data_IF_136144027942
#
_entry.id   IF_136144027942
#
_cell.length_a   1.000
_cell.length_b   1.000
_cell.length_c   1.000
_cell.angle_alpha   90.00
_cell.angle_beta   90.00
_cell.angle_gamma   90.00
#
_symmetry.space_group_name_H-M   'P 1'
#
loop_
_entity.id
_entity.type
_entity.pdbx_description
1 polymer ?
#
# COMPACT_ATOMS: atom_id res chain seq x y z
N UNK A 1 -18.72 23.55 -2.36
CA UNK A 1 -17.30 22.70 -1.95
C UNK A 1 -18.38 21.70 -3.28
N UNK A 2 -17.35 21.13 -4.29
CA UNK A 2 -17.94 20.37 -5.25
C UNK A 2 -17.71 19.03 -4.84
N UNK A 3 -18.59 18.20 -5.61
CA UNK A 3 -18.71 16.97 -5.39
C UNK A 3 -17.69 15.70 -5.62
N UNK A 4 -16.67 16.60 -7.13
CA UNK A 4 -15.49 16.00 -7.65
C UNK A 4 -14.35 16.14 -6.21
N UNK A 5 -14.54 17.25 -5.13
CA UNK A 5 -13.57 17.72 -4.50
C UNK A 5 -13.83 16.54 -2.78
N UNK A 6 -14.96 16.24 -3.18
CA UNK A 6 -15.63 15.51 -1.78
C UNK A 6 -14.89 13.63 -2.04
N UNK A 7 -15.16 13.66 -3.51
CA UNK A 7 -14.90 11.93 -3.88
C UNK A 7 -12.85 12.00 -3.68
N UNK A 8 -12.10 13.19 -4.36
CA UNK A 8 -11.07 13.15 -4.05
C UNK A 8 -10.71 13.28 -2.82
N UNK A 9 -11.23 13.51 -1.58
CA UNK A 9 -10.87 14.09 0.07
C UNK A 9 -11.15 12.26 0.46
N UNK A 10 -12.16 11.26 -0.01
CA UNK A 10 -12.45 10.20 0.36
C UNK A 10 -11.51 9.14 -0.33
N UNK A 11 -10.75 9.48 -1.58
CA UNK A 11 -9.92 8.75 -2.02
C UNK A 11 -8.45 8.78 -1.47
N UNK A 12 -8.49 10.24 -1.28
CA UNK A 12 -6.94 10.42 0.28
C UNK A 12 -7.06 9.61 1.29
N UNK A 13 -8.51 9.77 1.83
CA UNK A 13 -8.44 8.79 3.28
C UNK A 13 -8.48 7.24 2.83
N UNK A 14 -9.13 6.85 1.73
CA UNK A 14 -8.49 5.29 1.41
C UNK A 14 -7.23 4.87 1.35
N UNK A 15 -6.57 5.99 0.58
CA UNK A 15 -5.19 5.34 0.09
C UNK A 15 -4.55 5.53 1.38
N UNK A 16 -4.55 6.52 2.62
CA UNK A 16 -3.91 6.56 4.03
C UNK A 16 -4.05 5.14 4.67
N UNK A 17 -5.42 5.15 4.60
CA UNK A 17 -5.60 3.28 5.58
C UNK A 17 -5.36 2.43 4.57
N UNK A 18 -4.80 2.44 3.30
CA UNK A 18 -4.59 1.23 2.52
C UNK A 18 -2.86 1.60 2.81
N UNK A 19 -2.20 2.49 2.70
CA UNK A 19 -0.75 2.63 3.58
C UNK A 19 -0.60 2.12 4.61
N UNK A 20 -1.30 2.30 5.89
CA UNK A 20 -1.03 2.31 7.49
C UNK A 20 -1.36 0.80 7.27
N UNK A 21 -2.19 0.27 6.66
CA UNK A 21 -2.65 -1.27 6.82
C UNK A 21 -1.55 -2.44 6.59
N UNK A 22 -0.61 -1.92 5.68
CA UNK A 22 0.11 -2.60 4.99
C UNK A 22 1.60 -2.09 5.90
N UNK A 23 1.95 -0.91 6.35
CA UNK A 23 3.09 -0.17 7.19
C UNK A 23 3.96 -1.32 7.55
N UNK A 24 3.31 -2.45 8.70
CA UNK A 24 3.76 -3.19 9.82
C UNK A 24 4.74 -4.10 8.91
N UNK A 25 4.06 -4.58 7.79
CA UNK A 25 5.00 -5.37 6.71
C UNK A 25 6.02 -4.96 6.38
N UNK A 26 6.43 -3.96 5.98
CA UNK A 26 7.76 -3.23 5.80
C UNK A 26 8.36 -3.14 6.74
N UNK A 27 7.94 -2.93 8.02
CA UNK A 27 8.61 -2.34 9.22
C UNK A 27 9.43 -4.28 9.52
N UNK A 28 8.62 -5.05 9.75
CA UNK A 28 9.12 -6.23 10.33
C UNK A 28 10.17 -6.63 9.40
N UNK A 29 9.58 -6.63 8.10
CA UNK A 29 10.47 -7.28 7.33
C UNK A 29 11.98 -6.57 7.28
N UNK A 30 12.48 -5.38 7.56
CA UNK A 30 13.60 -4.68 7.96
C UNK A 30 14.06 -5.08 9.52
N UNK A 31 13.38 -4.85 10.09
CA UNK A 31 13.97 -5.72 11.55
C UNK A 31 14.10 -7.23 11.30
N UNK A 32 13.53 -7.85 10.46
CA UNK A 32 14.20 -9.31 10.36
C UNK A 32 15.49 -9.26 9.67
N UNK A 33 15.50 -8.62 8.71
CA UNK A 33 16.87 -8.35 8.04
C UNK A 33 17.89 -8.09 8.56
N UNK A 34 17.47 -6.66 9.31
CA UNK A 34 18.85 -6.34 10.58
C UNK A 34 19.32 -7.11 11.11
N UNK A 35 18.11 -7.62 11.88
CA UNK A 35 18.52 -9.04 12.91
C UNK A 35 19.42 -9.76 12.45
N UNK A 36 19.55 -10.37 10.90
CA UNK A 36 20.11 -11.42 10.25
C UNK A 36 18.55 -12.60 10.06
N UNK A 37 17.75 -12.73 10.32
CA UNK A 37 17.04 -13.62 10.95
C UNK A 37 16.47 -13.98 9.50
N UNK A 38 15.74 -15.43 9.26
CA UNK A 38 14.83 -15.78 8.42
C UNK A 38 13.78 -14.67 8.03
N UNK A 39 13.75 -13.99 6.98
CA UNK A 39 12.88 -13.19 6.85
C UNK A 39 11.44 -14.35 5.96
N UNK A 40 10.16 -13.72 6.28
CA UNK A 40 8.95 -14.07 6.64
C UNK A 40 8.30 -13.85 5.37
N UNK A 41 8.78 -13.02 4.35
CA UNK A 41 8.53 -12.68 3.08
C UNK A 41 9.11 -12.92 2.18
N UNK A 42 9.01 -13.64 0.92
CA UNK A 42 10.33 -13.67 0.31
C UNK A 42 11.21 -12.38 -0.19
N UNK A 43 11.83 -12.02 -1.01
CA UNK A 43 12.35 -11.37 -2.02
C UNK A 43 11.15 -10.60 -3.01
N UNK A 44 10.61 -11.45 -3.60
CA UNK A 44 9.59 -11.24 -4.28
C UNK A 44 8.20 -10.57 -3.73
N UNK A 45 7.94 -11.11 -2.97
CA UNK A 45 6.53 -10.51 -1.81
C UNK A 45 7.17 -9.24 -1.23
N UNK A 46 8.17 -8.56 -1.12
CA UNK A 46 8.74 -7.68 -0.45
C UNK A 46 8.63 -6.34 -1.63
N UNK A 47 9.21 -6.62 -2.38
CA UNK A 47 9.10 -6.00 -3.81
C UNK A 47 8.13 -5.46 -4.29
N UNK A 48 7.04 -6.50 -4.34
CA UNK A 48 5.41 -6.27 -4.22
C UNK A 48 5.03 -5.18 -3.47
N UNK A 49 5.39 -5.62 -2.33
CA UNK A 49 4.66 -4.62 -1.15
C UNK A 49 5.10 -3.29 -1.56
N UNK A 50 6.44 -3.11 -1.71
CA UNK A 50 7.05 -1.93 -2.04
C UNK A 50 6.70 -1.08 -3.28
N UNK A 51 6.70 -2.19 -3.98
CA UNK A 51 5.71 -1.65 -4.99
C UNK A 51 4.61 -1.49 -5.18
N UNK A 52 3.43 -1.93 -4.61
CA UNK A 52 2.48 -1.59 -4.26
C UNK A 52 1.97 -0.21 -3.30
N UNK A 53 2.97 0.10 -2.32
CA UNK A 53 2.85 1.36 -1.16
C UNK A 53 3.81 2.65 -2.71
N UNK A 54 4.41 2.64 -3.78
CA UNK A 54 4.85 3.11 -4.12
C UNK A 54 3.70 3.57 -5.17
N UNK A 55 3.12 2.63 -5.52
CA UNK A 55 1.70 2.77 -6.81
C UNK A 55 0.60 3.93 -5.70
N UNK A 56 0.28 3.63 -4.61
CA UNK A 56 -0.54 4.29 -3.80
C UNK A 56 -0.30 5.50 -3.23
N UNK A 57 1.18 5.61 -3.09
CA UNK A 57 1.71 7.16 -2.69
C UNK A 57 1.39 7.97 -4.49
N UNK A 58 1.91 7.28 -5.39
CA UNK A 58 1.91 8.12 -6.70
C UNK A 58 0.19 8.16 -7.09
N UNK A 59 -0.58 7.61 -6.83
CA UNK A 59 -1.68 7.50 -7.26
C UNK A 59 -3.06 9.25 -7.53
N UNK A 60 -2.83 9.29 -6.33
CA UNK A 60 -3.19 10.92 -6.31
C UNK A 60 -2.54 12.01 -7.21
N UNK A 61 -1.46 11.61 -7.66
CA UNK A 61 -0.96 12.37 -8.64
C UNK A 61 -1.42 11.87 -10.56
N UNK A 62 -1.83 11.05 -10.24
CA UNK A 62 -2.34 9.95 -11.22
C UNK A 62 -3.28 11.53 -12.23
N UNK A 63 -3.71 11.23 -13.74
CA UNK A 63 -4.70 11.45 -14.29
C UNK A 63 -5.89 11.06 -14.07
N UNK A 64 -6.01 9.45 -13.39
CA UNK A 64 -6.91 8.80 -13.08
C UNK A 64 -7.68 8.75 -12.13
N UNK A 65 -6.84 9.99 -11.16
CA UNK A 65 -7.64 10.34 -9.62
C UNK A 65 -8.61 11.06 -9.86
N UNK A 66 -10.03 10.98 -9.19
CA UNK A 66 -10.14 10.04 -8.20
C UNK A 66 -11.09 8.67 -8.20
N UNK A 67 -10.55 8.29 -9.54
CA UNK A 67 -11.86 7.65 -10.05
C UNK A 67 -11.51 5.98 -9.63
N UNK A 68 -12.36 5.34 -8.20
CA UNK A 68 -12.01 3.80 -8.42
C UNK A 68 -11.52 3.08 -8.84
N UNK A 69 -11.89 2.82 -9.76
CA UNK A 69 -11.58 1.93 -10.73
C UNK A 69 -10.10 1.78 -11.34
N UNK A 70 -9.25 2.80 -10.57
CA UNK A 70 -7.79 2.81 -10.95
C UNK A 70 -7.45 2.78 -9.95
N UNK A 71 -7.89 2.51 -8.75
CA UNK A 71 -7.44 1.95 -7.31
C UNK A 71 -6.13 0.91 -7.45
N UNK A 72 -4.83 0.90 -7.01
CA UNK A 72 -3.88 0.45 -7.17
C UNK A 72 -4.52 -1.01 -6.26
N UNK A 73 -4.25 -1.99 -7.10
CA UNK A 73 -4.88 -3.16 -6.97
C UNK A 73 -3.56 -3.94 -5.22
N UNK A 74 -4.47 -4.12 -4.22
CA UNK A 74 -3.85 -5.51 -3.08
C UNK A 74 -2.70 -6.31 -3.44
N UNK A 75 -2.00 -6.99 -3.57
CA UNK A 75 -1.52 -8.24 -3.86
C UNK A 75 -1.95 -9.24 -2.76
N UNK A 76 -2.33 -10.41 -3.12
CA UNK A 76 -3.32 -10.80 -2.58
C UNK A 76 -2.83 -12.03 -1.47
N UNK A 77 -1.58 -11.93 -1.65
CA UNK A 77 -0.73 -12.73 -0.72
C UNK A 77 -0.39 -11.49 1.04
N UNK A 78 -1.00 -10.40 0.83
CA UNK A 78 -0.90 -9.33 2.21
C UNK A 78 -2.33 -9.96 2.72
N UNK A 79 -3.09 -10.28 2.05
CA UNK A 79 -4.62 -10.80 2.95
C UNK A 79 -3.80 -11.90 4.08
N UNK A 80 -3.22 -12.62 3.25
CA UNK A 80 -2.93 -13.89 4.33
C UNK A 80 -1.59 -13.34 5.50
N UNK A 81 -1.21 -12.27 5.71
CA UNK A 81 -0.46 -12.20 6.72
C UNK A 81 -1.17 -11.70 8.01
N UNK A 82 -0.42 -12.51 8.89
CA UNK A 82 -0.97 -11.75 10.28
C UNK A 82 -0.25 -11.54 11.13
N UNK A 83 -0.72 -10.41 11.74
CA UNK A 83 0.67 -9.87 13.13
C UNK A 83 0.72 -10.01 14.29
#
# INVERSE_FOLDING_TARGET
MSTADDDANAERRWRDGELESVKWLRERHRDEVELGSSTSLSTDEYGELLAYMQLLRDWPQSSKFPVQKYRPKKPSWIAVQTQ
#
